data_IF_383274108903
#
_entry.id   IF_383274108903
#
_cell.length_a   1.000
_cell.length_b   1.000
_cell.length_c   1.000
_cell.angle_alpha   90.00
_cell.angle_beta   90.00
_cell.angle_gamma   90.00
#
_symmetry.space_group_name_H-M   'P 1'
#
loop_
_entity.id
_entity.type
_entity.pdbx_description
1 polymer ?
#
# COMPACT_ATOMS: atom_id res chain seq x y z
N UNK A 1 -16.04 44.14 -7.07
CA UNK A 1 -14.39 44.33 -6.73
C UNK A 1 -14.98 42.75 -5.89
N UNK A 2 -14.39 41.80 -6.97
CA UNK A 2 -13.99 40.54 -6.54
C UNK A 2 -12.42 39.72 -5.61
N UNK A 3 -12.55 39.22 -4.30
CA UNK A 3 -11.36 39.64 -3.84
C UNK A 3 -10.72 38.49 -4.30
N UNK A 4 -9.20 38.89 -4.36
CA UNK A 4 -7.94 37.92 -5.09
C UNK A 4 -7.81 36.71 -4.35
N UNK A 5 -8.01 35.90 -5.36
CA UNK A 5 -7.64 34.27 -4.88
C UNK A 5 -6.60 34.49 -4.61
N UNK A 6 -5.59 34.66 -3.54
CA UNK A 6 -4.69 33.69 -2.82
C UNK A 6 -4.21 32.63 -3.81
N UNK A 7 -3.32 32.89 -5.38
CA UNK A 7 -2.58 31.75 -6.44
C UNK A 7 -1.35 31.80 -5.95
N UNK A 8 -0.49 30.47 -6.08
CA UNK A 8 0.95 30.24 -5.95
C UNK A 8 1.24 31.05 -6.86
N UNK A 9 2.66 31.99 -6.96
CA UNK A 9 3.07 33.04 -7.78
C UNK A 9 4.91 31.82 -7.71
N UNK A 10 5.19 31.62 -9.19
CA UNK A 10 6.65 31.12 -9.08
C UNK A 10 7.77 32.02 -8.30
N UNK A 11 8.35 31.55 -7.19
CA UNK A 11 9.37 32.20 -6.83
C UNK A 11 10.70 33.01 -7.46
N UNK A 12 10.86 32.21 -8.44
CA UNK A 12 11.94 32.95 -9.19
C UNK A 12 11.42 34.39 -10.24
N UNK A 13 10.07 34.15 -11.27
CA UNK A 13 9.70 34.90 -12.47
C UNK A 13 8.74 35.50 -11.61
N UNK A 14 7.85 35.43 -10.61
CA UNK A 14 6.68 35.87 -10.15
C UNK A 14 5.56 35.91 -11.12
N UNK A 15 5.30 34.82 -12.05
CA UNK A 15 4.24 34.71 -12.70
C UNK A 15 3.78 33.50 -11.76
N UNK A 16 1.87 34.16 -12.44
CA UNK A 16 0.94 32.92 -11.07
C UNK A 16 0.48 31.64 -11.82
N UNK A 17 1.04 30.75 -10.55
CA UNK A 17 0.92 29.67 -10.89
C UNK A 17 -0.36 28.86 -10.77
N UNK A 18 -0.92 28.76 -12.03
CA UNK A 18 -2.49 28.17 -11.85
C UNK A 18 -2.75 26.69 -11.72
N UNK A 19 -1.45 25.89 -11.30
CA UNK A 19 -1.44 24.70 -11.09
C UNK A 19 -1.08 24.61 -10.08
N UNK A 20 -1.11 23.81 -9.14
CA UNK A 20 -0.12 23.55 -7.74
C UNK A 20 0.44 22.55 -7.79
N UNK A 21 0.20 21.64 -8.82
CA UNK A 21 1.57 20.52 -9.27
C UNK A 21 2.58 20.25 -10.32
N UNK A 22 3.21 21.81 -10.31
CA UNK A 22 4.06 21.98 -11.16
C UNK A 22 5.09 21.83 -10.33
N UNK A 23 6.19 20.69 -11.17
CA UNK A 23 7.41 20.10 -10.69
C UNK A 23 8.36 21.34 -11.25
N UNK A 24 7.97 21.75 -12.53
CA UNK A 24 8.99 23.18 -13.06
C UNK A 24 8.22 24.31 -13.49
N UNK A 25 8.75 25.21 -13.64
CA UNK A 25 7.75 26.74 -13.79
C UNK A 25 8.16 26.48 -15.13
N UNK A 26 6.71 26.89 -15.93
CA UNK A 26 6.75 26.63 -17.14
C UNK A 26 7.17 27.60 -18.35
N UNK A 27 7.45 28.72 -17.30
CA UNK A 27 7.78 30.42 -17.81
C UNK A 27 8.78 30.75 -17.59
N UNK A 28 9.87 29.81 -16.79
CA UNK A 28 11.41 30.40 -16.42
C UNK A 28 11.96 28.51 -16.39
N UNK A 29 11.48 27.37 -16.46
CA UNK A 29 12.25 26.59 -16.66
C UNK A 29 12.60 26.02 -14.72
N UNK A 30 12.67 26.56 -13.85
CA UNK A 30 13.22 26.06 -12.39
C UNK A 30 12.60 25.17 -11.65
N UNK A 31 12.80 24.18 -11.24
CA UNK A 31 12.37 23.53 -10.36
C UNK A 31 11.61 23.99 -9.27
N UNK A 32 10.63 24.01 -8.88
CA UNK A 32 9.29 24.28 -8.02
C UNK A 32 9.33 23.28 -6.58
N UNK A 33 10.24 23.43 -5.42
CA UNK A 33 10.02 22.59 -4.94
C UNK A 33 9.39 23.25 -3.67
N UNK A 34 8.11 22.22 -3.40
CA UNK A 34 7.17 22.70 -2.95
C UNK A 34 7.01 22.03 -1.02
N UNK A 35 7.54 22.58 -0.49
CA UNK A 35 8.04 22.12 0.74
C UNK A 35 6.16 22.02 1.54
N UNK A 36 6.53 20.46 2.40
CA UNK A 36 5.56 20.25 2.93
C UNK A 36 5.07 20.99 3.64
N UNK A 37 3.80 21.40 3.35
CA UNK A 37 2.22 21.72 4.64
C UNK A 37 0.73 20.80 3.47
N UNK A 38 1.49 19.55 3.26
CA UNK A 38 -0.15 18.81 2.95
C UNK A 38 -0.45 18.06 3.77
N UNK A 39 -1.39 19.02 4.55
CA UNK A 39 -2.55 18.72 5.40
C UNK A 39 -3.82 18.06 4.17
N UNK A 40 -3.02 16.59 3.77
CA UNK A 40 -4.48 16.74 3.51
C UNK A 40 -5.46 16.35 4.58
N UNK A 41 -6.66 17.07 5.13
CA UNK A 41 -7.86 16.35 5.72
C UNK A 41 -8.05 15.49 5.19
N UNK A 42 -7.73 14.32 5.65
CA UNK A 42 -8.67 13.20 4.93
C UNK A 42 -9.92 13.05 5.09
N UNK A 43 -10.49 13.24 4.41
CA UNK A 43 -12.05 13.79 3.63
C UNK A 43 -12.71 12.64 4.42
N UNK A 44 -13.51 13.06 5.16
CA UNK A 44 -14.96 12.13 5.89
C UNK A 44 -15.57 10.90 4.91
N UNK A 45 -15.20 11.13 3.51
CA UNK A 45 -15.26 10.17 2.27
C UNK A 45 -14.04 9.27 2.33
N UNK A 46 -12.63 9.36 2.91
CA UNK A 46 -11.66 8.42 2.72
C UNK A 46 -12.14 7.38 4.37
N UNK A 47 -12.46 8.09 5.40
CA UNK A 47 -13.12 7.25 6.53
C UNK A 47 -13.98 6.66 6.12
N UNK A 48 -15.03 6.98 5.32
CA UNK A 48 -16.13 6.01 5.02
C UNK A 48 -16.21 4.77 4.29
N UNK A 49 -14.78 5.25 3.33
CA UNK A 49 -14.59 3.51 2.41
C UNK A 49 -13.89 2.74 3.35
N UNK A 50 -13.22 2.99 4.57
CA UNK A 50 -12.85 1.78 5.27
C UNK A 50 -13.80 0.65 5.76
N UNK A 51 -15.07 1.16 5.83
CA UNK A 51 -16.16 0.12 5.58
C UNK A 51 -16.55 -0.74 4.68
N UNK A 52 -15.77 -0.19 3.32
CA UNK A 52 -16.20 -0.92 2.19
C UNK A 52 -15.96 -2.56 2.29
N UNK A 53 -14.58 -3.12 2.68
CA UNK A 53 -13.94 -4.15 3.05
C UNK A 53 -14.36 -4.75 4.00
N UNK A 54 -14.97 -6.08 3.98
CA UNK A 54 -15.15 -6.56 5.21
C UNK A 54 -14.08 -7.12 5.76
N UNK A 55 -14.46 -7.31 7.09
CA UNK A 55 -13.47 -7.76 8.31
C UNK A 55 -12.92 -8.93 8.54
N UNK A 56 -13.80 -9.88 8.14
CA UNK A 56 -13.89 -11.10 8.33
C UNK A 56 -14.09 -11.93 7.12
N UNK A 57 -13.55 -11.27 6.10
CA UNK A 57 -13.50 -11.72 4.68
C UNK A 57 -11.58 -12.53 5.08
N UNK A 58 -11.86 -13.38 5.27
CA UNK A 58 -10.28 -14.14 5.31
C UNK A 58 -9.44 -14.15 3.50
N UNK A 59 -10.15 -14.04 2.96
CA UNK A 59 -9.51 -14.05 1.18
C UNK A 59 -9.16 -12.55 1.07
N UNK A 60 -9.07 -11.44 1.82
CA UNK A 60 -8.96 -10.11 1.48
C UNK A 60 -7.27 -9.45 1.14
N UNK A 61 -6.92 -10.17 1.13
CA UNK A 61 -5.31 -10.19 0.87
C UNK A 61 -4.80 -11.25 0.49
N UNK A 62 -5.23 -12.16 -0.19
CA UNK A 62 -4.92 -13.01 -0.94
C UNK A 62 -5.51 -13.05 -2.60
N UNK A 63 -4.06 -12.99 -3.00
CA UNK A 63 -4.04 -12.79 -4.64
C UNK A 63 -5.15 -14.27 -5.06
N UNK A 64 -5.87 -13.68 -6.21
CA UNK A 64 -6.58 -14.90 -6.81
C UNK A 64 -5.33 -16.22 -7.38
N UNK A 65 -4.74 -15.86 -8.33
CA UNK A 65 -3.27 -16.58 -8.40
C UNK A 65 -2.97 -17.71 -7.41
N UNK A 66 -2.88 -16.80 -6.11
CA UNK A 66 -2.78 -17.77 -4.75
C UNK A 66 -3.78 -19.06 -4.72
N UNK A 67 -4.45 -18.14 -4.75
CA UNK A 67 -5.82 -19.44 -4.26
C UNK A 67 -6.06 -20.55 -5.10
N UNK A 68 -6.03 -19.81 -6.52
CA UNK A 68 -6.07 -21.11 -7.62
C UNK A 68 -4.93 -22.00 -7.42
N UNK A 69 -3.98 -21.90 -7.28
CA UNK A 69 -2.94 -22.47 -7.26
C UNK A 69 -2.97 -23.67 -6.04
N UNK A 70 -3.49 -23.08 -4.53
CA UNK A 70 -3.71 -23.93 -3.31
C UNK A 70 -5.05 -24.78 -3.99
N UNK A 71 -6.35 -24.35 -4.72
CA UNK A 71 -7.04 -25.35 -5.25
C UNK A 71 -6.55 -26.24 -5.70
N UNK A 72 -6.25 -26.11 -7.22
CA UNK A 72 -5.17 -27.15 -7.86
C UNK A 72 -4.64 -28.57 -6.84
N UNK A 73 -3.91 -27.90 -6.15
CA UNK A 73 -2.81 -28.57 -5.38
C UNK A 73 -3.65 -29.40 -4.13
N UNK A 74 -5.12 -28.90 -3.81
CA UNK A 74 -5.95 -29.40 -3.00
C UNK A 74 -5.01 -29.46 -1.46
N UNK A 75 -5.19 -27.99 -1.40
CA UNK A 75 -3.82 -27.64 -0.22
C UNK A 75 -5.27 -26.39 0.20
N UNK A 76 -6.10 -25.57 -0.36
CA UNK A 76 -7.02 -23.99 -0.11
C UNK A 76 -7.37 -24.50 1.31
N UNK A 77 -7.66 -25.63 2.20
CA UNK A 77 -8.00 -25.77 3.60
C UNK A 77 -6.84 -25.54 4.07
N UNK A 78 -5.73 -26.09 4.42
CA UNK A 78 -4.50 -25.73 4.61
C UNK A 78 -4.28 -24.12 4.97
N UNK A 79 -4.49 -23.36 3.90
CA UNK A 79 -4.18 -21.91 3.46
C UNK A 79 -5.32 -21.19 4.03
N UNK A 80 -6.32 -21.68 3.91
CA UNK A 80 -7.35 -21.04 4.99
C UNK A 80 -7.09 -20.61 6.53
N UNK A 81 -7.08 -22.06 7.08
CA UNK A 81 -6.90 -22.34 8.36
C UNK A 81 -5.46 -21.40 8.60
N UNK A 82 -4.54 -21.73 7.96
CA UNK A 82 -3.35 -20.66 8.06
C UNK A 82 -3.22 -19.09 8.34
N UNK A 83 -4.44 -18.88 7.02
CA UNK A 83 -5.02 -17.56 6.95
C UNK A 83 -5.59 -16.96 8.46
N UNK A 84 -6.32 -18.02 9.09
CA UNK A 84 -6.90 -17.64 9.76
C UNK A 84 -6.71 -17.44 11.50
N UNK A 85 -5.84 -18.67 11.47
CA UNK A 85 -5.19 -18.78 13.20
C UNK A 85 -3.49 -17.86 12.80
N UNK A 86 -3.11 -17.82 11.39
CA UNK A 86 -1.44 -17.56 11.11
C UNK A 86 -1.45 -16.03 11.12
N UNK A 87 -2.26 -15.99 10.14
CA UNK A 87 -1.97 -14.11 9.56
C UNK A 87 -3.14 -13.14 10.43
N UNK A 88 -4.46 -13.83 10.22
CA UNK A 88 -5.44 -12.95 11.40
C UNK A 88 -5.10 -12.84 12.30
N UNK A 89 -4.67 -14.22 13.26
CA UNK A 89 -4.27 -14.47 14.51
C UNK A 89 -5.80 -14.91 15.52
N UNK A 90 -6.60 -15.47 14.36
CA UNK A 90 -7.71 -15.70 14.79
C UNK A 90 -9.10 -14.55 15.29
N UNK A 91 -8.87 -13.52 14.75
CA UNK A 91 -9.60 -12.56 14.92
C UNK A 91 -9.94 -12.15 13.35
N UNK A 92 -11.03 -10.80 13.43
CA UNK A 92 -11.07 -10.21 12.19
C UNK A 92 -9.77 -9.41 12.11
N UNK A 93 -9.52 -8.86 10.33
CA UNK A 93 -8.94 -7.72 10.25
C UNK A 93 -8.81 -6.39 10.91
N UNK A 94 -7.01 -5.77 11.01
CA UNK A 94 -7.33 -5.08 11.90
C UNK A 94 -7.57 -3.46 10.90
N UNK A 95 -7.99 -2.34 12.09
CA UNK A 95 -8.64 -1.15 11.33
C UNK A 95 -7.50 -0.62 10.27
N UNK A 96 -5.87 -0.38 10.52
CA UNK A 96 -4.83 -0.47 9.70
C UNK A 96 -4.40 -1.27 8.54
N UNK A 97 -5.47 -2.42 8.87
CA UNK A 97 -4.78 -3.52 8.12
C UNK A 97 -6.11 -3.08 7.10
N UNK A 98 -7.45 -2.52 7.46
CA UNK A 98 -8.32 -1.85 6.25
C UNK A 98 -8.08 -1.00 5.61
N UNK A 99 -7.35 0.23 5.96
CA UNK A 99 -6.87 1.48 6.10
C UNK A 99 -5.84 0.95 4.51
N UNK A 100 -5.11 0.10 4.89
CA UNK A 100 -4.07 -0.16 3.84
C UNK A 100 -4.76 -1.33 2.47
N UNK A 101 -5.83 -1.64 2.58
CA UNK A 101 -6.70 -2.38 1.65
C UNK A 101 -7.26 -0.45 0.72
N UNK A 102 -8.38 0.33 1.56
CA UNK A 102 -8.51 1.32 1.19
C UNK A 102 -7.56 1.99 0.06
N UNK A 103 -6.46 2.12 0.76
CA UNK A 103 -5.41 3.22 -0.23
C UNK A 103 -4.81 2.45 -1.18
N UNK A 104 -4.28 1.22 -0.86
CA UNK A 104 -4.19 0.23 -2.78
C UNK A 104 -5.31 0.84 -3.57
N UNK A 105 -6.12 0.33 -3.36
CA UNK A 105 -7.69 0.67 -3.96
C UNK A 105 -7.96 2.09 -4.77
N UNK A 106 -7.62 3.23 -4.08
CA UNK A 106 -7.10 4.43 -4.15
C UNK A 106 -6.25 4.71 -5.12
N UNK A 107 -4.89 3.75 -4.64
CA UNK A 107 -3.74 4.17 -5.77
C UNK A 107 -3.88 3.71 -6.66
N UNK A 108 -4.94 2.18 -7.20
CA UNK A 108 -4.92 1.43 -7.99
C UNK A 108 -5.72 2.94 -9.39
N UNK A 109 -7.18 3.21 -8.68
CA UNK A 109 -7.74 3.79 -9.20
C UNK A 109 -7.12 5.37 -9.57
N UNK A 110 -6.23 5.84 -9.06
CA UNK A 110 -5.23 7.01 -9.36
C UNK A 110 -4.34 6.95 -9.93
N UNK A 111 -4.01 5.21 -10.68
CA UNK A 111 -3.03 4.48 -11.66
C UNK A 111 -1.62 4.87 -11.20
N UNK A 112 -0.96 5.34 -10.11
CA UNK A 112 -0.33 5.42 -9.29
C UNK A 112 0.90 3.88 -8.86
N UNK A 113 0.19 3.20 -8.85
CA UNK A 113 0.25 1.54 -9.12
C UNK A 113 -0.64 0.98 -9.95
N UNK A 114 -0.22 -0.18 -9.98
CA UNK A 114 -0.15 -1.64 -10.53
C UNK A 114 -0.40 -2.67 -10.43
N UNK A 115 -1.23 -3.61 -10.77
CA UNK A 115 -0.68 -5.38 -10.22
C UNK A 115 0.17 -5.41 -10.81
N UNK A 116 1.59 -6.00 -10.54
CA UNK A 116 2.43 -6.82 -10.89
C UNK A 116 2.63 -8.18 -11.97
N UNK A 117 1.07 -8.77 -11.41
CA UNK A 117 0.83 -10.04 -11.37
C UNK A 117 1.73 -11.32 -11.11
N UNK A 118 2.06 -10.77 -9.74
CA UNK A 118 3.07 -11.62 -9.04
C UNK A 118 2.35 -11.33 -7.25
N UNK A 119 2.36 -12.75 -6.49
CA UNK A 119 1.62 -12.40 -4.94
C UNK A 119 3.09 -13.20 -4.04
N UNK A 120 3.51 -12.54 -3.13
CA UNK A 120 4.52 -12.35 -1.73
C UNK A 120 4.36 -13.64 -1.53
N UNK A 121 5.38 -14.00 -1.20
CA UNK A 121 6.11 -15.47 -0.95
C UNK A 121 5.33 -16.32 0.45
N UNK A 122 5.20 -15.60 1.43
CA UNK A 122 4.23 -15.64 2.84
C UNK A 122 3.17 -15.58 2.62
N UNK A 123 2.05 -16.77 3.24
CA UNK A 123 0.25 -16.27 3.29
C UNK A 123 0.64 -15.09 4.02
N UNK A 124 -0.90 -14.34 3.78
CA UNK A 124 -1.66 -14.69 2.64
C UNK A 124 -1.85 -14.80 1.60
N UNK A 125 -0.65 -14.47 0.83
CA UNK A 125 0.06 -14.25 -0.78
C UNK A 125 -0.67 -13.47 -1.06
N UNK A 126 -0.72 -11.47 -0.59
CA UNK A 126 -0.76 -10.77 -1.17
C UNK A 126 -0.11 -10.24 -2.70
N UNK A 127 -1.26 -9.93 -3.02
CA UNK A 127 -0.96 -9.19 -3.88
C UNK A 127 0.64 -7.70 -4.38
N UNK A 128 1.51 -8.24 -5.22
CA UNK A 128 2.34 -7.42 -5.01
C UNK A 128 2.37 -6.03 -6.34
N UNK A 129 2.09 -4.84 -5.50
CA UNK A 129 1.91 -3.70 -6.83
C UNK A 129 3.30 -3.37 -7.39
N UNK A 130 2.88 -2.87 -8.64
CA UNK A 130 4.27 -1.74 -8.91
C UNK A 130 3.85 -0.09 -8.52
N UNK A 131 5.20 -0.01 -8.09
CA UNK A 131 4.87 1.36 -8.24
C UNK A 131 5.48 2.42 -9.44
N UNK A 132 4.30 2.98 -10.05
CA UNK A 132 4.26 4.00 -11.43
C UNK A 132 4.81 5.29 -11.13
N UNK A 133 4.40 5.95 -9.97
CA UNK A 133 4.68 7.02 -10.18
C UNK A 133 5.03 7.27 -8.67
N UNK A 134 5.97 8.78 -7.74
CA UNK A 134 6.09 8.92 -6.55
C UNK A 134 4.99 9.20 -6.10
N UNK A 135 4.62 9.45 -4.59
CA UNK A 135 3.85 9.51 -3.63
C UNK A 135 3.56 8.57 -2.55
N UNK A 136 2.87 8.82 -1.38
CA UNK A 136 2.20 8.24 -0.49
C UNK A 136 1.22 7.80 -0.12
N UNK A 137 1.55 6.52 0.76
CA UNK A 137 0.05 5.28 1.24
C UNK A 137 0.00 6.29 2.62
N UNK A 138 -1.04 6.19 3.32
CA UNK A 138 -1.20 6.41 4.64
C UNK A 138 -2.12 5.50 5.47
N UNK A 139 -1.31 5.38 6.41
CA UNK A 139 -1.66 3.99 7.21
C UNK A 139 -1.69 4.79 8.85
N UNK A 140 -2.84 4.45 9.37
CA UNK A 140 -2.61 4.68 11.09
C UNK A 140 -2.11 6.34 10.98
N UNK A 141 -2.67 7.09 10.06
CA UNK A 141 -2.94 8.75 10.31
C UNK A 141 -1.26 8.79 9.59
N UNK A 142 -0.43 7.61 8.97
CA UNK A 142 1.17 8.23 9.24
C UNK A 142 1.32 7.98 7.64
N UNK A 143 2.24 9.33 6.64
CA UNK A 143 2.42 9.27 5.41
C UNK A 143 3.39 8.19 5.50
N UNK A 144 3.34 7.27 4.50
CA UNK A 144 4.39 6.33 4.17
C UNK A 144 4.99 6.75 2.55
N UNK A 145 6.57 7.09 2.37
CA UNK A 145 6.69 7.71 1.30
C UNK A 145 7.31 6.62 0.34
N UNK A 146 6.81 6.29 -1.51
CA UNK A 146 7.52 5.94 -1.86
C UNK A 146 7.88 6.26 -3.22
N UNK A 147 8.73 5.60 -3.69
CA UNK A 147 9.42 6.11 -5.21
C UNK A 147 8.89 5.17 -6.55
N UNK A 148 8.90 6.21 -7.62
CA UNK A 148 8.72 5.24 -8.73
C UNK A 148 9.92 3.93 -8.67
N UNK A 149 8.89 2.63 -9.27
CA UNK A 149 10.13 1.39 -9.78
C UNK A 149 10.81 0.77 -8.77
N UNK A 150 9.97 1.34 -7.42
CA UNK A 150 9.26 0.47 -6.03
C UNK A 150 8.52 -0.59 -6.29
N UNK A 151 7.76 -1.77 -5.04
CA UNK A 151 7.03 -2.17 -5.14
C UNK A 151 6.27 -2.66 -4.02
N UNK A 152 4.91 -2.14 -3.39
CA UNK A 152 4.24 -2.72 -2.45
C UNK A 152 3.59 -3.95 -2.34
N UNK A 153 3.40 -4.78 -1.10
CA UNK A 153 2.38 -5.62 -0.97
C UNK A 153 2.01 -5.22 0.88
N UNK A 154 1.26 -6.15 1.17
CA UNK A 154 1.13 -6.46 2.39
C UNK A 154 1.60 -7.34 3.21
N UNK A 155 2.30 -7.33 4.69
CA UNK A 155 2.45 -7.34 5.48
C UNK A 155 1.95 -7.82 6.44
N UNK A 156 1.53 -9.48 7.40
CA UNK A 156 1.11 -9.73 8.14
C UNK A 156 1.58 -9.55 9.43
N UNK A 157 0.63 -9.54 10.60
CA UNK A 157 1.35 -9.20 11.52
C UNK A 157 2.59 -9.74 12.18
N UNK A 158 2.19 -11.00 12.07
CA UNK A 158 3.67 -11.89 12.20
C UNK A 158 4.98 -11.75 12.19
N UNK A 159 4.96 -11.22 10.40
CA UNK A 159 6.21 -10.23 10.10
C UNK A 159 5.93 -8.90 10.22
N UNK A 160 5.60 -7.77 10.85
CA UNK A 160 5.53 -6.96 11.06
C UNK A 160 6.03 -7.31 12.44
N UNK A 161 5.41 -7.51 13.52
CA UNK A 161 6.86 -7.90 14.88
C UNK A 161 7.47 -8.37 15.14
N UNK A 162 8.00 -9.42 13.96
CA UNK A 162 9.57 -10.00 14.04
C UNK A 162 10.33 -9.12 13.51
N UNK A 163 10.03 -8.34 12.82
CA UNK A 163 10.61 -6.87 12.05
C UNK A 163 10.27 -5.38 12.57
N UNK A 164 10.08 -5.53 13.78
CA UNK A 164 9.44 -4.19 14.56
C UNK A 164 8.77 -3.31 13.49
N UNK A 165 8.08 -3.59 12.31
CA UNK A 165 7.55 -2.89 11.39
C UNK A 165 6.08 -2.23 12.22
N UNK A 166 5.65 -1.03 11.93
CA UNK A 166 4.46 -0.23 12.29
C UNK A 166 3.41 -0.08 11.65
N UNK A 167 3.83 -0.53 10.46
CA UNK A 167 2.23 -0.25 9.50
C UNK A 167 2.25 -1.90 8.50
N UNK A 168 1.23 -2.33 8.03
CA UNK A 168 0.63 -3.34 7.35
C UNK A 168 1.37 -3.38 6.04
N UNK A 169 2.25 -2.90 6.02
CA UNK A 169 3.14 -2.14 4.36
C UNK A 169 4.87 -2.52 4.48
N UNK A 170 4.81 -3.17 3.21
CA UNK A 170 6.41 -3.52 2.94
C UNK A 170 6.28 -2.47 1.55
N UNK A 171 7.80 -1.78 1.26
CA UNK A 171 7.83 -0.93 0.13
C UNK A 171 9.30 -1.12 0.38
N UNK A 172 9.75 -2.07 -1.03
CA UNK A 172 11.04 -2.12 -1.49
C UNK A 172 11.04 -2.62 -2.72
N UNK A 173 12.23 -3.37 -3.83
CA UNK A 173 12.28 -4.34 -4.68
C UNK A 173 12.49 -5.78 -4.68
N UNK A 174 11.88 -6.25 -4.80
CA UNK A 174 11.57 -7.56 -4.35
C UNK A 174 12.12 -8.40 -5.55
N UNK A 175 12.59 -9.93 -4.90
CA UNK A 175 13.24 -10.40 -6.11
C UNK A 175 12.53 -11.68 -6.01
N UNK A 176 12.41 -11.97 -7.46
CA UNK A 176 11.19 -13.49 -7.59
C UNK A 176 12.14 -14.58 -6.43
N UNK A 177 11.08 -15.48 -6.18
CA UNK A 177 11.25 -16.70 -5.85
C UNK A 177 10.31 -17.78 -5.94
N UNK A 178 10.26 -19.48 -5.94
CA UNK A 178 9.53 -20.04 -6.80
C UNK A 178 8.85 -20.71 -4.92
N UNK A 179 9.07 -20.55 -4.19
CA UNK A 179 9.02 -20.73 -3.11
C UNK A 179 7.46 -20.04 -2.59
N UNK A 180 6.70 -20.98 -2.11
CA UNK A 180 5.77 -20.39 -0.71
C UNK A 180 6.32 -20.83 0.35
N UNK A 181 5.31 -20.73 1.43
CA UNK A 181 5.64 -20.54 2.60
C UNK A 181 3.92 -20.05 3.33
N UNK A 182 3.50 -20.70 4.34
CA UNK A 182 2.45 -20.61 5.21
C UNK A 182 3.24 -19.81 6.25
N UNK A 183 2.83 -18.68 7.11
CA UNK A 183 3.00 -17.59 7.60
C UNK A 183 3.43 -18.40 9.06
N UNK A 184 2.50 -19.52 9.41
CA UNK A 184 2.35 -20.54 10.66
C UNK A 184 4.20 -21.35 10.49
N UNK A 185 4.53 -21.72 9.69
CA UNK A 185 5.67 -22.11 9.20
C UNK A 185 6.79 -21.33 8.98
N UNK A 186 6.67 -20.13 9.68
CA UNK A 186 7.94 -18.77 8.96
C UNK A 186 8.68 -19.11 10.73
N UNK A 187 7.78 -19.53 11.93
CA UNK A 187 8.37 -19.56 12.91
C UNK A 187 10.04 -20.93 13.03
N UNK A 188 10.15 -21.42 11.99
CA UNK A 188 10.87 -22.00 12.27
C UNK A 188 12.25 -21.93 11.05
N UNK A 189 11.95 -20.90 9.79
CA UNK A 189 12.03 -20.87 8.45
C UNK A 189 13.31 -19.33 8.63
N UNK A 190 13.50 -18.77 9.29
CA UNK A 190 14.28 -17.46 9.48
C UNK A 190 15.00 -17.49 10.33
N UNK A 191 15.68 -18.46 10.82
CA UNK A 191 16.86 -18.93 11.90
C UNK A 191 18.51 -18.96 10.99
N UNK A 192 18.40 -18.42 9.27
CA UNK A 192 19.60 -18.73 9.24
C UNK A 192 19.81 -17.74 7.37
N UNK A 193 18.89 -16.88 7.49
CA UNK A 193 18.39 -15.88 5.95
C UNK A 193 19.33 -14.34 7.13
#
# INVERSE_FOLDING_TARGET
MFPIENGLCCPNCNEPLRDLNLIICPYCGVEISIQVEDNYPLKEKDITETFKFDPENIWLFTDPDAIKYYEEHKKLEELRHDIKFSVMRGGAWNNDELEYAAEIERLLNQGIIEEKRSYWWVSPHPTVYRIKMRGYIRINGEAHRFIKGNEITFQCRMAREQRNLNAPLLIKKFTPTNSSILCGEMKGSMKGM
#
